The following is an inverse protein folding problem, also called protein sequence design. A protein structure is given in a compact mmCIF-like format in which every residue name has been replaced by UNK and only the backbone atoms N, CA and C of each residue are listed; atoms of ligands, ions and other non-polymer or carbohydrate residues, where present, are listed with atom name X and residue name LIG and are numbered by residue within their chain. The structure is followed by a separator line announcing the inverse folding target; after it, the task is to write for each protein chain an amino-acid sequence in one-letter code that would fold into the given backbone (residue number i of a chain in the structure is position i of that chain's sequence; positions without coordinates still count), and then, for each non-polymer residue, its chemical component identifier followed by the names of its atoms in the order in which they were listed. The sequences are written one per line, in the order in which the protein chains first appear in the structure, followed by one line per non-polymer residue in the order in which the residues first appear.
data_IF_181074919980
#
_entry.id   IF_181074919980
#
_cell.length_a   1.000
_cell.length_b   1.000
_cell.length_c   1.000
_cell.angle_alpha   90.00
_cell.angle_beta   90.00
_cell.angle_gamma   90.00
#
_symmetry.space_group_name_H-M   'P 1'
#
loop_
_entity.id
_entity.type
_entity.pdbx_description
1 polymer ?
#
# COMPACT_ATOMS: atom_id res chain seq x y z
N UNK A 1 -19.17 6.30 5.13
CA UNK A 1 -20.38 4.76 5.56
C UNK A 1 -19.22 4.44 6.74
N UNK A 2 -19.95 4.02 8.23
CA UNK A 2 -19.52 4.24 9.72
C UNK A 2 -19.37 2.61 9.97
N UNK A 3 -18.82 2.25 10.82
CA UNK A 3 -19.41 0.92 11.29
C UNK A 3 -20.13 -0.29 11.84
N UNK A 4 -21.12 1.08 11.61
CA UNK A 4 -22.34 0.28 12.56
C UNK A 4 -22.93 -0.54 11.18
N UNK A 5 -23.00 0.79 10.06
CA UNK A 5 -23.69 0.77 8.52
C UNK A 5 -23.44 -0.20 7.32
N UNK A 6 -21.89 -0.32 7.77
CA UNK A 6 -21.03 -1.67 7.01
C UNK A 6 -21.59 -2.68 7.41
N UNK A 7 -21.54 -3.20 9.20
CA UNK A 7 -22.16 -4.30 9.43
C UNK A 7 -23.19 -4.62 9.37
N UNK A 8 -24.18 -4.00 9.70
CA UNK A 8 -25.86 -4.00 8.96
C UNK A 8 -25.69 -4.34 7.69
N UNK A 9 -25.22 -3.73 6.75
CA UNK A 9 -24.83 -4.45 4.88
C UNK A 9 -24.35 -5.67 4.71
N UNK A 10 -23.46 -5.71 5.85
CA UNK A 10 -22.49 -7.28 5.42
C UNK A 10 -23.77 -7.89 6.04
N UNK A 11 -24.19 -7.82 6.97
CA UNK A 11 -25.29 -8.82 7.62
C UNK A 11 -26.49 -9.34 6.83
N UNK A 12 -26.78 -8.29 6.18
CA UNK A 12 -28.27 -8.64 5.14
C UNK A 12 -27.82 -9.21 3.47
N UNK A 13 -26.08 -8.52 3.16
CA UNK A 13 -25.94 -9.25 2.43
C UNK A 13 -25.10 -10.67 2.55
N UNK A 14 -24.73 -10.92 4.02
CA UNK A 14 -24.57 -12.70 4.33
C UNK A 14 -25.37 -13.11 5.05
N UNK A 15 -26.88 -13.91 3.96
CA UNK A 15 -27.76 -14.70 4.57
C UNK A 15 -27.72 -15.82 3.83
N UNK A 16 -28.58 -17.11 5.18
CA UNK A 16 -28.37 -18.48 4.53
C UNK A 16 -29.15 -18.61 3.26
N UNK A 17 -29.79 -17.55 2.83
CA UNK A 17 -31.02 -17.77 1.19
C UNK A 17 -30.29 -17.35 0.13
N UNK A 18 -29.62 -16.62 0.63
CA UNK A 18 -28.76 -16.01 -1.29
C UNK A 18 -27.84 -16.99 -1.87
N UNK A 19 -27.83 -16.82 -2.71
CA UNK A 19 -27.34 -18.23 -3.74
C UNK A 19 -26.31 -17.56 -4.70
N UNK A 20 -24.86 -17.98 -4.96
CA UNK A 20 -24.26 -17.80 -5.97
C UNK A 20 -24.93 -17.75 -7.57
N UNK A 21 -24.06 -17.53 -8.69
CA UNK A 21 -24.25 -17.52 -9.64
C UNK A 21 -24.44 -18.91 -9.99
N UNK A 22 -23.99 -20.09 -9.78
CA UNK A 22 -24.12 -21.23 -9.39
C UNK A 22 -25.50 -22.46 -8.62
N UNK A 23 -26.13 -21.13 -7.99
CA UNK A 23 -27.57 -21.87 -7.38
C UNK A 23 -27.03 -22.03 -6.18
N UNK A 24 -25.82 -22.64 -6.12
CA UNK A 24 -25.27 -22.77 -4.25
C UNK A 24 -25.39 -21.89 -3.24
N UNK A 25 -26.44 -22.07 -2.29
CA UNK A 25 -26.34 -21.45 -1.05
C UNK A 25 -25.16 -20.57 -0.34
N UNK A 26 -25.10 -19.62 -0.15
CA UNK A 26 -23.77 -18.81 1.02
C UNK A 26 -23.51 -19.68 1.83
N UNK A 27 -24.25 -20.61 2.60
CA UNK A 27 -24.48 -20.78 3.79
C UNK A 27 -23.85 -22.86 3.56
N UNK A 28 -24.15 -23.04 2.21
CA UNK A 28 -23.62 -24.36 1.71
C UNK A 28 -22.10 -24.26 1.35
N UNK A 29 -22.28 -23.10 0.91
CA UNK A 29 -20.38 -23.00 0.49
C UNK A 29 -19.56 -22.36 1.92
N UNK A 30 -20.42 -21.74 3.15
CA UNK A 30 -19.46 -21.77 3.87
C UNK A 30 -18.98 -22.49 4.31
N UNK A 31 -20.07 -23.60 4.69
CA UNK A 31 -19.61 -25.15 5.13
C UNK A 31 -18.67 -25.97 4.78
N UNK A 32 -19.07 -26.08 2.88
CA UNK A 32 -18.34 -27.23 2.27
C UNK A 32 -17.12 -26.42 1.62
N UNK A 33 -16.57 -25.39 1.38
CA UNK A 33 -16.07 -24.86 0.55
C UNK A 33 -15.35 -23.34 1.01
N UNK A 34 -14.69 -23.45 2.09
CA UNK A 34 -13.71 -21.82 2.74
C UNK A 34 -13.18 -21.41 1.62
N UNK A 35 -12.40 -21.42 0.23
CA UNK A 35 -11.67 -21.28 -0.43
C UNK A 35 -12.82 -19.87 -1.19
N UNK A 36 -13.36 -20.79 -1.68
CA UNK A 36 -14.82 -20.11 -2.64
C UNK A 36 -15.72 -19.22 -1.37
N UNK A 37 -16.07 -19.47 -0.46
CA UNK A 37 -16.10 -18.54 0.23
C UNK A 37 -15.40 -17.35 0.76
N UNK A 38 -14.06 -17.41 1.00
CA UNK A 38 -13.83 -16.14 0.81
C UNK A 38 -13.63 -15.55 -0.27
N UNK A 39 -13.59 -16.00 -1.47
CA UNK A 39 -13.19 -15.63 -2.60
C UNK A 39 -14.94 -14.28 -3.04
N UNK A 40 -16.17 -15.23 -2.53
CA UNK A 40 -17.26 -14.64 -2.82
C UNK A 40 -17.32 -13.47 -1.59
N UNK A 41 -17.26 -13.66 -0.42
CA UNK A 41 -17.05 -12.54 0.69
C UNK A 41 -16.38 -11.32 -0.07
N UNK A 42 -14.89 -11.44 -0.28
CA UNK A 42 -14.14 -10.38 -0.47
C UNK A 42 -14.16 -9.75 -2.15
N UNK A 43 -14.99 -10.65 -2.55
CA UNK A 43 -14.57 -9.75 -4.05
C UNK A 43 -16.43 -9.89 -4.49
N UNK A 44 -17.10 -9.84 -3.89
CA UNK A 44 -18.73 -9.86 -4.32
C UNK A 44 -19.54 -9.40 -3.16
N UNK A 45 -19.52 -9.57 -1.99
CA UNK A 45 -20.01 -9.40 -1.09
C UNK A 45 -19.44 -7.56 -0.83
N UNK A 46 -18.15 -7.66 0.28
CA UNK A 46 -17.80 -6.23 0.47
C UNK A 46 -17.61 -5.55 -0.73
N UNK A 47 -16.86 -5.75 -1.74
CA UNK A 47 -17.45 -4.79 -3.28
C UNK A 47 -18.43 -4.05 -3.31
N UNK A 48 -19.39 -4.92 -3.19
CA UNK A 48 -20.72 -4.52 -2.93
C UNK A 48 -20.88 -2.98 -2.66
N UNK A 49 -20.83 -3.53 -1.21
CA UNK A 49 -21.42 -2.79 -0.26
C UNK A 49 -20.22 -1.44 0.46
N UNK A 50 -18.92 -1.40 -0.43
CA UNK A 50 -18.36 -0.36 -0.52
C UNK A 50 -18.72 0.65 -1.80
N UNK A 51 -18.92 -0.55 -3.48
CA UNK A 51 -19.62 0.40 -4.18
C UNK A 51 -20.14 1.55 -4.32
N UNK A 52 -21.64 1.13 -3.29
CA UNK A 52 -23.03 1.41 -2.98
C UNK A 52 -22.83 2.71 -1.92
N UNK A 53 -21.49 2.98 -1.70
CA UNK A 53 -21.32 4.25 -0.80
C UNK A 53 -20.23 4.84 -1.27
N UNK A 54 -20.30 4.74 -2.85
CA UNK A 54 -19.68 5.74 -4.06
C UNK A 54 -18.20 5.48 -3.70
N UNK A 55 -17.77 4.73 -3.17
CA UNK A 55 -16.40 4.60 -2.98
C UNK A 55 -15.54 3.30 -4.22
N UNK A 56 -14.47 3.66 -4.23
CA UNK A 56 -14.02 2.65 -5.91
C UNK A 56 -13.47 1.61 -4.49
N UNK A 57 -13.58 0.07 -4.78
CA UNK A 57 -12.88 -0.72 -4.69
C UNK A 57 -11.99 -1.76 -5.16
N UNK A 58 -11.22 -2.51 -4.97
CA UNK A 58 -10.14 -2.80 -5.30
C UNK A 58 -9.97 -4.14 -3.89
N UNK A 59 -9.79 -5.46 -4.09
CA UNK A 59 -8.91 -6.41 -3.51
C UNK A 59 -7.73 -5.90 -3.36
N UNK A 60 -7.16 -6.57 -2.23
CA UNK A 60 -5.60 -6.40 -1.83
C UNK A 60 -4.35 -4.82 -2.39
N UNK A 61 -5.35 -3.58 -2.28
CA UNK A 61 -4.34 -2.68 -2.85
C UNK A 61 -3.34 -2.65 -2.30
N UNK A 62 -2.77 -2.54 -0.82
CA UNK A 62 -1.73 -2.27 -0.69
C UNK A 62 -0.73 -3.36 -0.44
N UNK A 63 -1.05 -4.36 -1.36
CA UNK A 63 0.50 -5.07 -1.91
C UNK A 63 1.68 -4.45 -1.80
N UNK A 64 2.60 -3.99 -0.96
CA UNK A 64 4.10 -3.27 -0.67
C UNK A 64 5.29 -4.61 -1.05
N UNK A 65 5.90 -4.43 -2.10
CA UNK A 65 6.99 -5.05 -2.75
C UNK A 65 7.35 -5.71 -1.71
N UNK A 66 8.07 -4.98 -0.73
CA UNK A 66 8.88 -5.97 0.41
C UNK A 66 8.84 -4.68 2.01
N UNK A 67 8.85 -5.67 2.75
CA UNK A 67 8.56 -5.03 3.66
C UNK A 67 9.41 -5.83 5.35
N UNK A 68 9.75 -4.89 6.06
CA UNK A 68 10.70 -5.35 7.00
C UNK A 68 10.30 -5.34 8.79
N UNK A 69 10.16 -6.16 9.38
CA UNK A 69 9.32 -5.79 10.86
C UNK A 69 10.06 -6.62 11.59
N UNK A 70 9.73 -6.47 13.08
CA UNK A 70 10.51 -6.88 14.12
C UNK A 70 9.46 -8.16 14.50
N UNK A 71 9.68 -9.49 14.58
CA UNK A 71 8.46 -10.33 15.54
C UNK A 71 8.77 -10.03 17.38
N UNK A 72 7.99 -10.02 17.61
CA UNK A 72 7.36 -9.50 19.22
C UNK A 72 6.19 -10.73 19.94
N UNK A 73 6.14 -12.35 19.14
CA UNK A 73 5.43 -13.06 20.20
C UNK A 73 6.04 -13.89 20.86
N UNK A 74 6.91 -13.95 21.09
CA UNK A 74 7.60 -14.33 22.17
C UNK A 74 7.25 -13.77 23.70
N UNK A 75 7.15 -12.64 23.40
CA UNK A 75 6.27 -12.09 24.22
C UNK A 75 4.91 -11.98 24.76
N UNK A 76 4.01 -12.93 24.08
CA UNK A 76 2.76 -13.05 24.16
C UNK A 76 2.61 -14.28 25.47
N UNK A 77 2.04 -14.61 26.19
CA UNK A 77 1.95 -16.12 27.10
C UNK A 77 1.22 -16.90 26.26
N UNK A 78 2.05 -18.05 25.90
CA UNK A 78 1.53 -19.10 24.85
C UNK A 78 -0.02 -20.35 25.35
N UNK A 79 0.40 -20.07 26.82
CA UNK A 79 -0.62 -21.05 27.46
C UNK A 79 -2.25 -20.39 27.00
N UNK A 80 -2.20 -18.93 27.33
CA UNK A 80 -3.29 -17.86 27.11
C UNK A 80 -3.79 -17.91 25.41
N UNK A 81 -2.64 -18.30 24.63
CA UNK A 81 -3.11 -17.94 23.73
C UNK A 81 -3.48 -18.97 23.01
N UNK A 82 -3.21 -20.74 23.58
CA UNK A 82 -3.91 -22.17 23.24
C UNK A 82 -5.16 -22.16 23.98
N UNK A 83 -5.31 -21.71 24.71
CA UNK A 83 -6.36 -21.32 25.67
C UNK A 83 -7.46 -20.73 24.94
N UNK A 84 -7.37 -19.49 24.11
CA UNK A 84 -8.41 -19.00 23.64
C UNK A 84 -8.25 -19.22 22.07
N UNK A 85 -7.41 -20.00 21.83
CA UNK A 85 -7.22 -21.10 20.42
C UNK A 85 -6.83 -19.91 19.61
N UNK A 86 -6.01 -18.67 19.53
CA UNK A 86 -5.11 -18.02 18.33
C UNK A 86 -3.83 -18.14 18.50
N UNK A 87 -3.29 -18.15 17.43
CA UNK A 87 -1.96 -17.93 16.88
C UNK A 87 -1.28 -16.53 17.44
N UNK A 88 -0.08 -16.92 18.33
CA UNK A 88 0.86 -15.93 18.56
C UNK A 88 1.13 -15.00 16.97
N UNK A 89 0.24 -14.05 16.88
CA UNK A 89 1.10 -13.00 15.96
C UNK A 89 1.04 -11.89 16.62
N UNK A 90 2.39 -11.04 16.89
CA UNK A 90 2.71 -9.81 17.23
C UNK A 90 3.68 -9.57 16.37
N UNK A 91 3.89 -8.54 15.92
CA UNK A 91 4.74 -7.66 15.02
C UNK A 91 4.74 -6.09 15.16
N UNK A 92 6.05 -5.34 15.03
CA UNK A 92 6.19 -3.82 14.69
C UNK A 92 6.54 -3.91 13.06
N UNK A 93 5.82 -3.25 12.07
CA UNK A 93 6.46 -2.93 10.62
C UNK A 93 7.21 -1.72 10.75
N UNK A 94 8.40 -1.88 10.38
CA UNK A 94 9.40 -0.97 10.41
C UNK A 94 10.05 -0.23 8.94
N UNK A 95 9.82 -0.66 8.06
CA UNK A 95 10.39 -0.76 6.59
C UNK A 95 9.44 -0.77 5.51
N UNK A 96 9.01 0.13 4.73
CA UNK A 96 8.30 -0.57 3.70
C UNK A 96 8.61 -0.08 2.61
N UNK A 97 9.19 -0.83 1.70
CA UNK A 97 9.89 -0.75 0.40
C UNK A 97 8.81 -0.69 -0.86
N UNK A 98 8.86 0.08 -1.75
CA UNK A 98 8.16 0.25 -3.35
C UNK A 98 9.14 0.30 -4.17
N UNK A 99 9.41 -0.85 -5.37
CA UNK A 99 10.34 -0.47 -6.31
C UNK A 99 9.48 -0.38 -8.06
N UNK A 100 9.69 1.03 -8.44
CA UNK A 100 9.09 1.13 -9.81
C UNK A 100 9.74 1.17 -11.03
N UNK A 101 9.63 0.91 -11.87
CA UNK A 101 10.16 0.73 -13.13
C UNK A 101 9.97 1.91 -14.16
N UNK A 102 8.76 2.22 -14.21
CA UNK A 102 8.21 3.13 -14.80
C UNK A 102 8.64 4.67 -14.21
N UNK A 103 9.08 5.40 -15.57
CA UNK A 103 9.50 6.66 -15.11
C UNK A 103 8.45 7.42 -14.67
N UNK A 104 7.29 7.05 -14.69
CA UNK A 104 5.92 8.00 -14.75
C UNK A 104 5.45 7.59 -13.69
N UNK A 105 5.59 6.52 -13.04
CA UNK A 105 4.33 5.83 -12.49
C UNK A 105 4.43 5.86 -10.57
N UNK A 106 5.73 6.48 -10.62
CA UNK A 106 6.07 6.17 -9.14
C UNK A 106 5.56 6.38 -7.98
N UNK A 107 4.64 7.77 -8.39
CA UNK A 107 4.10 8.76 -7.87
C UNK A 107 2.75 7.95 -7.14
N UNK A 108 2.10 6.67 -7.59
CA UNK A 108 1.00 6.10 -7.14
C UNK A 108 2.05 5.23 -5.98
N UNK A 109 2.98 4.51 -6.04
CA UNK A 109 3.61 3.51 -4.57
C UNK A 109 4.10 5.23 -3.72
N UNK A 110 4.31 6.34 -3.96
CA UNK A 110 4.39 7.23 -2.79
C UNK A 110 3.05 7.55 -1.61
N UNK A 111 2.28 7.39 -3.02
CA UNK A 111 0.77 7.76 -2.05
C UNK A 111 0.32 6.50 -1.63
N UNK A 112 0.50 5.58 -1.93
CA UNK A 112 0.81 4.37 -1.15
C UNK A 112 0.93 3.56 0.05
N UNK A 113 2.59 4.61 -0.03
CA UNK A 113 3.05 4.34 1.41
C UNK A 113 2.48 5.32 2.26
N UNK A 114 2.22 6.48 1.90
CA UNK A 114 2.01 7.84 2.78
C UNK A 114 0.68 7.13 3.67
N UNK A 115 -0.34 6.02 3.45
CA UNK A 115 -1.36 5.87 4.04
C UNK A 115 -1.08 4.39 4.93
N UNK A 116 0.75 4.23 4.87
CA UNK A 116 0.92 2.60 6.03
C UNK A 116 1.79 3.91 6.99
N UNK A 117 1.24 3.01 8.23
CA UNK A 117 1.43 3.48 9.69
C UNK A 117 3.30 2.57 9.53
N UNK A 118 4.33 3.20 9.12
CA UNK A 118 5.08 2.83 9.57
C UNK A 118 6.48 3.77 9.31
N UNK A 119 8.22 3.42 10.32
CA UNK A 119 8.62 4.74 10.59
C UNK A 119 9.17 4.92 9.16
N UNK A 120 9.82 3.71 8.17
CA UNK A 120 10.63 4.30 7.01
C UNK A 120 9.69 3.85 5.68
N UNK A 121 9.63 4.65 4.75
CA UNK A 121 9.37 4.75 3.77
C UNK A 121 10.22 4.69 2.78
N UNK A 122 10.41 3.77 1.95
CA UNK A 122 11.39 3.93 0.72
C UNK A 122 10.43 3.92 -0.56
N UNK A 123 10.52 4.40 -2.02
CA UNK A 123 10.70 4.09 -3.18
C UNK A 123 11.38 4.54 -4.07
N UNK A 124 11.84 3.27 -4.56
CA UNK A 124 13.13 3.11 -5.74
C UNK A 124 12.87 3.17 -6.72
N UNK A 125 12.56 4.36 -7.43
CA UNK A 125 12.44 4.70 -8.99
C UNK A 125 13.56 5.34 -9.92
N UNK A 126 12.81 5.59 -10.58
CA UNK A 126 14.11 5.76 -12.46
C UNK A 126 13.48 7.08 -12.47
N UNK A 127 14.45 8.35 -13.19
CA UNK A 127 14.23 9.27 -13.98
C UNK A 127 15.19 9.00 -15.38
N UNK A 128 14.89 9.56 -16.18
CA UNK A 128 15.71 9.69 -17.79
C UNK A 128 16.70 10.07 -17.07
N UNK A 129 18.00 9.55 -17.65
CA UNK A 129 19.46 10.03 -17.38
C UNK A 129 20.36 10.95 -18.33
N UNK A 130 19.09 11.48 -19.03
CA UNK A 130 19.23 12.61 -19.67
C UNK A 130 18.78 13.79 -19.35
N UNK A 131 17.84 13.83 -18.35
CA UNK A 131 16.55 14.07 -17.71
C UNK A 131 17.01 14.78 -16.16
N UNK A 132 18.19 14.62 -15.61
CA UNK A 132 18.80 14.76 -14.12
C UNK A 132 18.69 15.60 -13.94
N UNK A 133 18.29 16.57 -12.87
CA UNK A 133 18.36 17.99 -12.62
C UNK A 133 16.95 18.74 -12.32
N UNK A 134 17.00 19.55 -12.73
CA UNK A 134 15.82 20.50 -12.68
C UNK A 134 14.64 19.72 -13.43
N UNK A 135 15.20 18.94 -14.22
CA UNK A 135 13.36 18.02 -14.39
C UNK A 135 13.19 16.94 -13.03
N UNK A 136 13.80 16.12 -12.45
CA UNK A 136 13.90 15.96 -11.59
C UNK A 136 13.49 16.57 -10.26
N UNK A 137 14.24 17.86 -9.98
CA UNK A 137 13.49 18.59 -8.76
C UNK A 137 12.02 19.03 -9.01
N UNK A 138 11.84 19.41 -9.86
CA UNK A 138 10.17 19.40 -10.88
C UNK A 138 9.56 17.95 -10.18
N UNK A 139 9.83 17.17 -10.73
CA UNK A 139 9.13 16.14 -9.73
C UNK A 139 9.03 16.14 -8.57
N UNK A 140 10.37 16.02 -8.02
CA UNK A 140 10.41 15.55 -6.35
C UNK A 140 9.44 16.73 -5.45
N UNK A 141 8.78 18.29 -6.55
CA UNK A 141 8.46 19.06 -5.40
C UNK A 141 6.81 18.89 -6.03
N UNK A 142 6.60 18.66 -7.19
CA UNK A 142 5.09 17.93 -7.29
C UNK A 142 5.09 16.55 -6.26
N UNK A 143 5.64 15.57 -6.09
CA UNK A 143 5.68 14.98 -5.25
C UNK A 143 5.17 15.26 -3.57
N UNK A 144 6.50 16.49 -3.06
CA UNK A 144 5.94 16.65 -2.29
C UNK A 144 4.85 17.30 -1.97
N UNK A 145 4.41 18.15 -3.02
CA UNK A 145 2.41 19.13 -2.94
C UNK A 145 1.40 17.94 -2.70
N UNK A 146 1.50 16.51 -3.38
CA UNK A 146 0.77 15.85 -3.85
C UNK A 146 0.81 15.21 -2.62
N UNK A 147 1.86 15.10 -1.89
CA UNK A 147 1.88 14.16 -0.21
C UNK A 147 0.89 15.04 0.68
N UNK A 148 1.36 16.38 1.02
CA UNK A 148 0.69 17.08 1.97
C UNK A 148 -1.29 17.87 1.67
N UNK A 149 -1.70 17.03 0.68
CA UNK A 149 -3.05 16.60 0.33
C UNK A 149 -4.01 15.79 0.71
N UNK A 150 -2.76 14.60 1.22
CA UNK A 150 -3.25 13.58 1.79
C UNK A 150 -3.07 13.52 3.41
N UNK A 151 -4.35 13.50 3.87
CA UNK A 151 -5.01 13.51 5.17
C UNK A 151 -3.90 12.72 5.71
N UNK A 152 -4.03 11.50 5.60
CA UNK A 152 -2.94 10.32 6.07
C UNK A 152 -1.44 10.51 6.72
N UNK A 153 -0.79 11.70 5.60
CA UNK A 153 0.21 12.11 6.07
C UNK A 153 0.63 13.05 7.04
N UNK A 154 -0.31 13.59 7.52
CA UNK A 154 -0.30 14.45 8.92
C UNK A 154 -0.91 13.98 10.32
N UNK A 155 -1.08 11.88 9.82
CA UNK A 155 -1.14 11.60 11.29
C UNK A 155 0.49 10.99 11.93
N UNK A 156 1.57 10.98 10.69
CA UNK A 156 2.66 10.25 10.78
C UNK A 156 3.53 11.14 11.70
N UNK A 157 3.82 11.59 12.62
CA UNK A 157 4.68 12.62 13.38
C UNK A 157 6.45 11.88 13.39
N UNK A 158 6.22 11.35 13.43
CA UNK A 158 7.83 10.58 13.39
C UNK A 158 8.22 9.46 12.45
N UNK A 159 7.36 9.99 10.94
CA UNK A 159 7.58 8.67 10.15
C UNK A 159 8.29 9.27 8.45
N UNK A 160 9.22 9.21 8.22
CA UNK A 160 10.66 9.43 7.42
C UNK A 160 10.22 8.48 6.00
N UNK A 161 10.56 9.60 4.65
CA UNK A 161 9.97 9.32 3.37
C UNK A 161 11.40 9.38 2.88
N UNK A 162 11.77 8.23 1.94
CA UNK A 162 13.00 8.52 1.73
C UNK A 162 12.60 7.65 -0.12
N UNK A 163 13.00 8.75 -1.37
CA UNK A 163 13.33 8.49 -2.96
C UNK A 163 14.51 8.17 -3.09
N UNK A 164 14.63 7.39 -3.44
CA UNK A 164 15.56 6.65 -4.68
C UNK A 164 15.73 7.15 -5.97
N UNK A 165 16.43 7.61 -6.32
CA UNK A 165 16.23 7.78 -8.08
C UNK A 165 17.45 7.21 -8.66
N UNK A 166 17.33 6.20 -9.47
CA UNK A 166 18.35 5.97 -10.55
C UNK A 166 18.50 6.53 -11.91
N UNK A 167 19.09 6.05 -12.72
CA UNK A 167 18.90 6.23 -14.12
C UNK A 167 18.64 5.10 -14.57
N UNK A 168 17.80 5.68 -15.81
CA UNK A 168 17.03 4.68 -16.81
C UNK A 168 17.38 5.03 -17.56
N UNK A 169 16.64 4.49 -18.80
CA UNK A 169 17.46 4.57 -20.66
C UNK A 169 17.13 6.05 -20.40
N UNK A 170 17.47 7.12 -21.80
CA UNK A 170 17.44 8.07 -22.23
C UNK A 170 15.56 8.27 -22.98
N UNK A 171 15.44 9.79 -22.39
CA UNK A 171 13.93 10.40 -23.04
C UNK A 171 14.50 10.07 -24.44
N UNK A 172 16.27 11.13 -24.85
CA UNK A 172 16.44 10.84 -26.20
C UNK A 172 17.21 9.66 -26.72
N UNK A 173 16.53 8.96 -27.54
CA UNK A 173 16.79 7.59 -27.85
C UNK A 173 18.58 8.08 -28.37
N UNK A 174 18.61 9.48 -29.10
CA UNK A 174 20.06 9.44 -29.76
C UNK A 174 21.24 9.31 -29.10
N UNK A 175 21.24 9.55 -27.41
CA UNK A 175 21.85 9.82 -26.74
C UNK A 175 22.68 8.76 -25.89
N UNK A 176 23.65 8.29 -26.07
CA UNK A 176 24.45 7.09 -25.99
C UNK A 176 24.52 5.94 -24.17
N UNK A 177 23.00 6.89 -23.90
CA UNK A 177 23.00 6.00 -22.38
C UNK A 177 23.74 6.68 -21.29
N UNK A 178 24.08 5.33 -20.37
CA UNK A 178 24.67 5.27 -19.10
C UNK A 178 26.04 4.36 -19.20
N UNK A 179 27.45 4.74 -18.42
CA UNK A 179 27.97 3.49 -18.26
C UNK A 179 28.33 2.94 -16.63
N UNK A 180 27.32 3.55 -16.11
CA UNK A 180 27.52 3.51 -14.77
C UNK A 180 26.13 3.75 -14.19
N UNK A 181 26.09 3.43 -12.55
CA UNK A 181 24.56 3.67 -11.59
C UNK A 181 24.94 4.97 -11.42
N UNK A 182 24.05 5.29 -11.17
CA UNK A 182 23.71 6.95 -10.92
C UNK A 182 22.48 6.62 -9.99
N UNK A 183 22.82 6.51 -9.08
CA UNK A 183 20.99 6.30 -7.71
C UNK A 183 21.51 7.73 -6.84
N UNK A 184 20.60 8.34 -6.90
CA UNK A 184 20.38 9.62 -6.00
C UNK A 184 18.96 9.27 -4.50
N UNK A 185 19.32 9.79 -3.39
CA UNK A 185 18.67 9.11 -2.95
C UNK A 185 18.57 11.28 -2.24
N UNK A 186 16.83 11.40 -2.05
CA UNK A 186 16.28 12.64 -1.08
C UNK A 186 15.19 12.12 0.11
N UNK A 187 15.68 13.03 0.93
CA UNK A 187 14.67 12.97 1.98
C UNK A 187 14.08 13.60 2.45
N UNK A 188 12.64 13.73 2.52
CA UNK A 188 11.71 14.82 2.37
C UNK A 188 12.13 15.01 4.14
N UNK A 189 12.02 16.45 3.94
CA UNK A 189 12.14 17.45 5.26
C UNK A 189 10.82 17.76 5.53
N UNK A 190 10.15 17.54 6.91
CA UNK A 190 8.97 18.20 7.11
C UNK A 190 9.00 20.16 7.25
N UNK A 191 10.52 20.23 7.35
CA UNK A 191 10.46 21.79 7.74
C UNK A 191 10.39 22.43 6.56
N UNK A 192 11.33 22.02 5.59
CA UNK A 192 10.93 22.60 4.20
C UNK A 192 10.22 22.13 3.19
N UNK A 193 8.94 21.19 3.93
CA UNK A 193 8.02 20.72 3.35
C UNK A 193 8.44 20.23 1.72
N UNK A 194 9.33 19.52 1.47
CA UNK A 194 10.01 18.84 0.43
C UNK A 194 11.32 17.86 0.51
N UNK A 195 11.32 17.07 -0.44
CA UNK A 195 12.47 16.35 -0.79
C UNK A 195 13.47 17.01 -0.75
N UNK A 196 14.85 16.57 -0.05
CA UNK A 196 16.23 17.06 -0.04
C UNK A 196 17.42 16.21 -0.24
N UNK A 197 18.16 16.08 -1.57
CA UNK A 197 19.41 15.76 -1.61
C UNK A 197 19.97 15.19 -0.52
N UNK A 198 20.23 13.86 -0.29
CA UNK A 198 21.33 13.25 0.77
C UNK A 198 22.80 13.06 0.15
#
# INVERSE_FOLDING_TARGET
MNAIGFYKKFKTETTEEKQNEDGRSYFEIYQTDEPAFTNLVNKKIIHKIIKESGLEVQHEYFRIDSVGWFGKYQTLDRKQSEEVGMNRHLWDLKIAVEHENNKKDWLDEVIKLVHVKCPLKVVIGYNYCDCRGEAEEKKLQYVSGCMQQVDAFYLGENEEYLIILGNGAPKDKTNGGYKSFDYRAYLYSREKKRFVKI
#
